data_IF_399163236687
#
_entry.id   IF_399163236687
#
_cell.length_a   1.000
_cell.length_b   1.000
_cell.length_c   1.000
_cell.angle_alpha   90.00
_cell.angle_beta   90.00
_cell.angle_gamma   90.00
#
_symmetry.space_group_name_H-M   'P 1'
#
loop_
_entity.id
_entity.type
_entity.pdbx_description
1 polymer ?
#
# COMPACT_ATOMS: atom_id res chain seq x y z
N UNK A 1 -1.79 -18.44 16.61
CA UNK A 1 -2.55 -18.03 16.94
C UNK A 1 -2.98 -16.18 16.48
N UNK A 2 -1.70 -15.80 16.07
CA UNK A 2 -1.81 -14.10 15.92
C UNK A 2 -1.80 -13.20 14.73
N UNK A 3 -1.47 -14.16 13.82
CA UNK A 3 -1.17 -13.21 12.40
C UNK A 3 -1.81 -12.47 11.73
N UNK A 4 -3.12 -12.87 11.82
CA UNK A 4 -4.50 -12.70 11.09
C UNK A 4 -5.11 -11.70 11.73
N UNK A 5 -5.16 -11.47 12.69
CA UNK A 5 -5.12 -10.01 14.02
C UNK A 5 -3.85 -9.07 13.15
N UNK A 6 -2.59 -9.22 13.45
CA UNK A 6 -1.47 -8.34 12.80
C UNK A 6 -1.75 -8.18 11.45
N UNK A 7 -1.88 -8.48 10.44
CA UNK A 7 -2.17 -8.86 9.06
C UNK A 7 -3.82 -7.75 8.75
N UNK A 8 -4.41 -7.98 9.73
CA UNK A 8 -5.81 -6.76 9.77
C UNK A 8 -5.58 -5.75 10.09
N UNK A 9 -4.53 -5.69 11.24
CA UNK A 9 -4.09 -3.95 11.61
C UNK A 9 -3.49 -3.35 10.63
N UNK A 10 -2.49 -4.05 10.03
CA UNK A 10 -1.43 -3.62 8.83
C UNK A 10 -2.47 -3.32 8.03
N UNK A 11 -3.13 -3.54 7.49
CA UNK A 11 -4.06 -3.46 6.39
C UNK A 11 -4.79 -2.04 6.74
N UNK A 12 -5.48 -2.06 7.84
CA UNK A 12 -6.38 -0.66 8.07
C UNK A 12 -5.31 0.16 8.87
N UNK A 13 -4.42 0.47 9.02
CA UNK A 13 -3.31 1.46 8.90
C UNK A 13 -2.63 1.76 7.40
N UNK A 14 -2.39 0.75 6.70
CA UNK A 14 -1.59 0.94 5.34
C UNK A 14 -3.34 1.55 4.50
N UNK A 15 -4.23 2.05 4.92
CA UNK A 15 -5.40 2.26 4.48
C UNK A 15 -5.67 3.58 4.95
N UNK A 16 -5.50 3.66 6.56
CA UNK A 16 -5.44 5.02 6.62
C UNK A 16 -4.48 5.82 6.21
N UNK A 17 -3.67 5.50 6.19
CA UNK A 17 -2.27 5.97 5.70
C UNK A 17 -2.13 6.78 3.78
N UNK A 18 -2.92 5.74 3.35
CA UNK A 18 -3.48 6.26 1.59
C UNK A 18 -4.70 7.06 1.64
N UNK A 19 -5.29 6.92 2.15
CA UNK A 19 -6.59 7.70 2.58
C UNK A 19 -6.10 9.13 3.01
N UNK A 20 -4.98 8.97 3.96
CA UNK A 20 -4.74 10.30 4.52
C UNK A 20 -3.81 11.21 3.46
N UNK A 21 -3.63 10.81 2.56
CA UNK A 21 -2.61 11.22 1.25
C UNK A 21 -3.78 11.06 0.37
N UNK A 22 -4.60 11.20 0.45
CA UNK A 22 -6.06 11.94 -0.51
C UNK A 22 -6.35 10.50 -1.37
N UNK A 23 -5.64 9.60 -1.47
CA UNK A 23 -5.30 8.21 -2.34
C UNK A 23 -6.66 7.39 -2.06
N UNK A 24 -7.14 6.46 -2.97
CA UNK A 24 -8.47 5.45 -3.17
C UNK A 24 -7.24 4.54 -3.55
N UNK A 25 -7.70 3.20 -2.21
CA UNK A 25 -7.40 2.09 -2.34
C UNK A 25 -8.03 1.16 -3.45
N UNK A 26 -7.48 0.21 -4.72
CA UNK A 26 -8.30 -0.22 -5.59
C UNK A 26 -8.32 -2.09 -4.68
N UNK A 27 -7.15 -1.96 -4.57
CA UNK A 27 -6.88 -3.50 -3.54
C UNK A 27 -5.57 -3.60 -2.63
N UNK A 28 -5.65 -4.57 -1.38
CA UNK A 28 -4.80 -4.54 -0.87
C UNK A 28 -4.60 -6.04 0.10
N UNK A 29 -3.73 -6.68 -0.49
CA UNK A 29 -3.91 -7.84 -0.13
C UNK A 29 -2.17 -8.58 0.54
N UNK A 30 -2.50 -9.35 1.36
CA UNK A 30 -1.12 -9.84 2.14
C UNK A 30 -0.28 -10.57 0.93
N UNK A 31 1.26 -10.67 0.67
CA UNK A 31 1.49 -11.65 0.05
C UNK A 31 2.81 -12.52 1.04
N UNK A 32 3.64 -12.93 0.66
CA UNK A 32 4.44 -14.05 0.94
C UNK A 32 5.61 -13.03 1.39
N UNK A 33 5.77 -12.20 0.72
CA UNK A 33 6.93 -11.22 1.47
C UNK A 33 6.26 -9.76 2.05
N UNK A 34 5.08 -9.81 2.62
CA UNK A 34 4.71 -8.52 3.45
C UNK A 34 2.97 -8.40 2.65
N UNK A 35 2.51 -7.30 1.63
CA UNK A 35 1.68 -6.30 1.28
C UNK A 35 1.88 -5.83 0.40
N UNK A 36 0.85 -6.38 -0.53
CA UNK A 36 0.32 -5.82 -2.16
C UNK A 36 -0.81 -4.61 -2.33
N UNK A 37 -0.02 -3.39 -2.81
CA UNK A 37 -1.11 -2.59 -2.88
C UNK A 37 -1.27 -2.30 -3.72
N UNK A 38 -2.80 -2.19 -4.66
CA UNK A 38 -2.91 -1.53 -5.78
C UNK A 38 -3.59 -0.13 -5.53
N UNK A 39 -3.46 1.12 -6.16
CA UNK A 39 -4.16 2.45 -6.05
C UNK A 39 -5.38 2.19 -7.22
N UNK A 40 -6.30 2.52 -7.01
CA UNK A 40 -7.16 3.24 -8.05
C UNK A 40 -6.87 4.32 -8.90
N UNK A 41 -5.76 4.65 -8.42
CA UNK A 41 -5.38 6.34 -9.56
C UNK A 41 -3.71 5.47 -10.14
N UNK A 42 -3.29 6.48 -11.27
CA UNK A 42 -2.13 6.35 -10.95
C UNK A 42 -0.96 7.59 -10.49
N UNK A 43 -0.17 7.25 -9.72
CA UNK A 43 0.33 8.66 -9.05
C UNK A 43 1.53 8.46 -10.22
N UNK A 44 2.17 9.95 -10.16
CA UNK A 44 3.46 10.62 -10.77
C UNK A 44 4.67 10.45 -9.69
N UNK A 45 5.76 10.20 -10.24
CA UNK A 45 7.10 10.55 -9.60
C UNK A 45 6.89 10.89 -7.85
N UNK A 46 6.65 11.91 -7.93
CA UNK A 46 6.49 12.73 -6.54
C UNK A 46 5.80 12.48 -5.51
N UNK A 47 4.30 11.91 -5.86
CA UNK A 47 3.19 11.23 -5.23
C UNK A 47 3.63 10.09 -4.91
N UNK A 48 4.26 8.99 -5.78
CA UNK A 48 4.75 7.69 -5.17
C UNK A 48 5.89 7.93 -3.88
N UNK A 49 6.70 8.81 -4.19
CA UNK A 49 8.05 9.04 -3.02
C UNK A 49 7.05 9.62 -2.14
N UNK A 50 6.35 10.43 -1.86
CA UNK A 50 5.61 10.81 -1.03
C UNK A 50 4.69 9.87 -0.19
N UNK A 51 3.80 8.95 -0.98
CA UNK A 51 3.42 7.72 -0.46
C UNK A 51 4.22 6.67 0.21
N UNK A 52 5.62 6.33 -0.48
CA UNK A 52 6.30 5.46 0.14
C UNK A 52 6.98 5.85 1.51
N UNK A 53 6.74 7.10 1.70
CA UNK A 53 7.10 8.07 3.17
C UNK A 53 6.16 8.16 3.93
N UNK A 54 5.06 7.90 3.60
CA UNK A 54 3.69 8.15 4.54
C UNK A 54 3.38 6.41 4.58
N UNK A 55 3.73 5.92 4.21
CA UNK A 55 3.57 4.44 4.71
C UNK A 55 3.78 3.93 6.11
N UNK A 56 3.25 3.23 6.84
CA UNK A 56 4.10 2.63 7.73
C UNK A 56 5.36 1.06 7.86
N UNK A 57 5.14 0.83 6.71
CA UNK A 57 6.11 -0.17 6.15
C UNK A 57 7.32 0.77 4.80
N UNK A 58 7.73 -0.51 5.29
CA UNK A 58 9.10 0.25 4.00
C UNK A 58 8.63 -0.19 2.50
N UNK A 59 8.26 0.66 1.56
CA UNK A 59 6.86 0.45 0.52
C UNK A 59 8.01 1.11 -0.70
N UNK A 60 7.91 -0.35 -1.84
CA UNK A 60 8.98 0.28 -2.88
C UNK A 60 7.67 0.17 -4.35
N UNK A 61 7.96 0.54 -5.28
CA UNK A 61 6.98 0.79 -6.31
C UNK A 61 7.14 -0.18 -7.27
N UNK A 62 6.24 -0.63 -7.00
CA UNK A 62 6.46 -1.89 -8.44
C UNK A 62 6.02 -1.78 -10.17
N UNK A 63 4.95 -0.67 -10.39
CA UNK A 63 4.70 -0.16 -11.20
C UNK A 63 3.22 0.12 -11.49
N UNK A 64 2.51 -0.35 -12.77
CA UNK A 64 1.45 0.01 -12.84
C UNK A 64 1.00 -1.23 -12.86
N UNK A 65 -0.12 -1.07 -12.02
CA UNK A 65 -1.19 -2.36 -12.13
C UNK A 65 -2.51 -2.20 -13.12
N UNK A 66 -3.43 -2.69 -12.69
CA UNK A 66 -4.30 -2.83 -13.94
C UNK A 66 -5.66 -1.49 -13.64
N UNK A 67 -5.53 -1.03 -12.64
CA UNK A 67 -6.10 0.22 -12.34
C UNK A 67 -5.40 1.55 -11.88
N UNK A 68 -4.47 1.30 -10.93
CA UNK A 68 -3.02 2.15 -10.74
C UNK A 68 -2.18 1.82 -10.12
N UNK A 69 -1.46 2.73 -9.37
CA UNK A 69 0.07 2.58 -9.13
C UNK A 69 0.29 1.40 -7.98
N UNK A 70 0.64 0.61 -8.16
CA UNK A 70 1.38 -0.89 -7.33
C UNK A 70 2.55 -0.55 -6.90
N UNK A 71 1.96 -1.03 -5.00
CA UNK A 71 3.23 -1.03 -4.19
C UNK A 71 3.38 -1.92 -3.58
N UNK A 72 4.63 -2.59 -3.23
CA UNK A 72 5.12 -3.91 -2.38
C UNK A 72 5.75 -3.20 -1.03
N UNK A 73 4.84 -3.60 0.40
CA UNK A 73 5.29 -3.39 1.22
C UNK A 73 5.92 -4.46 2.19
N UNK A 74 6.98 -4.15 2.70
CA UNK A 74 7.54 -5.47 3.37
C UNK A 74 7.58 -5.17 5.15
N UNK A 75 7.07 -6.55 5.49
CA UNK A 75 7.07 -7.00 7.03
C UNK A 75 8.60 -6.68 7.30
#
# INVERSE_FOLDING_TARGET
>A
MNDYTEIWQLQDVITTAVNACGYDIWDLHANDSGFLLELAEYLDDDAINLLCCQLPLVADYEGQGAHGSMFCLYR
#
